data_IF_713079920333
#
_entry.id   IF_713079920333
#
_cell.length_a   1.000
_cell.length_b   1.000
_cell.length_c   1.000
_cell.angle_alpha   90.00
_cell.angle_beta   90.00
_cell.angle_gamma   90.00
#
_symmetry.space_group_name_H-M   'P 1'
#
loop_
_entity.id
_entity.type
_entity.pdbx_description
1 polymer ?
#
# COMPACT_ATOMS: atom_id res chain seq x y z
N UNK A 1 7.35 -0.80 -21.23
CA UNK A 1 7.26 -1.26 -20.02
C UNK A 1 6.84 -1.51 -18.63
N UNK A 2 6.83 -2.26 -17.45
CA UNK A 2 6.08 -1.66 -16.44
C UNK A 2 6.97 -0.28 -15.87
N UNK A 3 6.24 0.52 -15.31
CA UNK A 3 7.32 1.24 -14.56
C UNK A 3 7.63 2.15 -15.54
N UNK A 4 7.83 2.76 -16.65
CA UNK A 4 8.59 3.40 -17.79
C UNK A 4 8.08 4.96 -17.51
N UNK A 5 8.39 5.83 -17.22
CA UNK A 5 7.99 6.79 -16.71
C UNK A 5 7.12 7.50 -15.92
N UNK A 6 6.97 6.68 -14.37
CA UNK A 6 6.63 7.04 -13.38
C UNK A 6 7.58 7.60 -12.47
N UNK A 7 6.52 8.41 -11.62
CA UNK A 7 6.87 9.09 -10.20
C UNK A 7 6.26 8.12 -9.28
N UNK A 8 6.91 7.66 -8.43
CA UNK A 8 6.85 7.53 -6.98
C UNK A 8 7.29 8.50 -6.04
N UNK A 9 6.61 8.43 -5.10
CA UNK A 9 6.58 9.16 -3.92
C UNK A 9 5.42 7.90 -2.37
N UNK A 10 6.32 7.96 -1.50
CA UNK A 10 6.10 7.31 -0.09
C UNK A 10 6.66 8.21 0.86
N UNK A 11 5.72 7.78 2.03
CA UNK A 11 6.14 8.28 3.22
C UNK A 11 5.72 6.64 4.54
N UNK A 12 6.95 6.82 5.49
CA UNK A 12 6.96 6.00 6.67
C UNK A 12 6.19 7.63 7.85
N UNK A 13 5.56 7.14 9.02
CA UNK A 13 5.26 7.60 10.10
C UNK A 13 5.75 5.99 11.25
N UNK A 14 7.04 6.20 11.73
CA UNK A 14 6.79 5.45 12.99
C UNK A 14 6.77 6.04 14.46
N UNK A 15 5.36 5.21 15.49
CA UNK A 15 5.31 6.48 16.78
C UNK A 15 6.08 6.01 17.32
N UNK A 16 6.91 5.29 17.59
CA UNK A 16 8.02 5.38 18.46
C UNK A 16 7.57 4.67 19.92
N UNK A 17 5.96 4.48 19.72
CA UNK A 17 5.63 3.65 21.23
C UNK A 17 5.74 2.36 21.13
N UNK A 18 5.37 1.78 21.92
CA UNK A 18 5.71 0.26 23.00
C UNK A 18 5.46 -0.58 22.05
N UNK A 19 4.34 -0.59 21.70
CA UNK A 19 3.07 -1.15 20.33
C UNK A 19 4.60 -0.76 19.41
N UNK A 20 4.99 -0.51 18.91
CA UNK A 20 6.02 -0.06 17.73
C UNK A 20 4.49 0.08 16.29
N UNK A 21 3.77 1.12 16.39
CA UNK A 21 2.65 1.48 15.66
C UNK A 21 3.50 2.28 14.47
N UNK A 22 2.90 2.00 13.26
CA UNK A 22 3.57 2.46 12.02
C UNK A 22 2.36 2.38 11.30
N UNK A 23 2.87 3.47 10.41
CA UNK A 23 1.62 3.84 9.03
C UNK A 23 3.02 3.97 7.38
N UNK A 24 2.77 3.47 6.70
CA UNK A 24 3.17 3.32 5.00
C UNK A 24 2.35 4.13 4.52
N UNK A 25 2.56 4.65 3.55
CA UNK A 25 2.19 5.36 2.48
C UNK A 25 3.10 5.14 1.02
N UNK A 26 2.13 5.16 -0.12
CA UNK A 26 2.54 5.75 -1.52
C UNK A 26 1.76 5.96 -2.16
N UNK A 27 2.69 6.20 -3.51
CA UNK A 27 1.78 6.31 -4.81
C UNK A 27 2.65 6.03 -5.54
N UNK A 28 2.19 5.46 -6.92
CA UNK A 28 2.98 5.39 -8.47
C UNK A 28 1.40 5.96 -9.05
N UNK A 29 2.36 7.23 -9.93
CA UNK A 29 1.94 8.16 -11.11
C UNK A 29 2.83 7.65 -12.44
N UNK A 30 1.79 6.87 -13.64
CA UNK A 30 2.43 7.26 -14.56
C UNK A 30 2.50 8.65 -15.26
N UNK A 31 3.03 9.68 -15.35
CA UNK A 31 3.36 10.92 -16.67
C UNK A 31 3.06 11.09 -17.46
N UNK A 32 2.71 9.79 -18.10
CA UNK A 32 2.21 9.46 -19.94
C UNK A 32 1.01 9.34 -19.73
N UNK A 33 0.34 8.54 -19.00
CA UNK A 33 -1.37 8.16 -19.25
C UNK A 33 -1.84 8.43 -18.03
N UNK A 34 -1.53 9.13 -17.04
CA UNK A 34 -2.71 8.84 -15.92
C UNK A 34 -2.63 8.20 -14.83
N UNK A 35 -2.19 6.57 -15.38
CA UNK A 35 -2.37 5.33 -14.04
C UNK A 35 -1.92 5.65 -13.07
N UNK A 36 -2.93 5.75 -12.04
CA UNK A 36 -2.00 6.02 -10.66
C UNK A 36 -2.38 4.61 -9.73
N UNK A 37 -1.27 4.32 -8.72
CA UNK A 37 -1.35 3.02 -7.63
C UNK A 37 -1.21 4.17 -6.61
N UNK A 38 -2.28 3.72 -5.41
CA UNK A 38 -1.95 3.87 -4.07
C UNK A 38 -2.18 3.04 -3.13
N UNK A 39 -1.37 2.97 -2.24
CA UNK A 39 -1.02 1.83 -1.29
C UNK A 39 -0.82 2.53 0.19
N UNK A 40 -1.87 1.87 1.08
CA UNK A 40 -1.74 2.49 2.58
C UNK A 40 -1.87 1.17 3.41
N UNK A 41 -0.50 0.99 4.55
CA UNK A 41 -0.10 0.13 5.27
C UNK A 41 0.00 0.60 6.61
N UNK A 42 -1.07 -0.14 7.62
CA UNK A 42 -0.50 0.27 9.07
C UNK A 42 -0.15 -0.98 9.78
N UNK A 43 0.41 -0.73 10.55
CA UNK A 43 0.68 -2.03 11.63
C UNK A 43 0.27 -1.59 13.24
N UNK A 44 0.69 -1.93 13.85
CA UNK A 44 0.94 -2.46 15.90
C UNK A 44 1.18 -3.79 16.73
N UNK A 45 1.44 -3.51 17.28
CA UNK A 45 1.73 -4.85 18.13
C UNK A 45 0.23 -4.47 18.95
N UNK A 46 -0.24 -5.83 19.65
CA UNK A 46 -1.71 -6.09 20.65
C UNK A 46 -0.93 -6.91 21.68
N UNK A 47 -0.88 -6.30 22.73
CA UNK A 47 0.49 -7.18 24.06
C UNK A 47 1.20 -7.65 23.22
N UNK A 48 1.88 -8.91 24.19
CA UNK A 48 3.25 -8.93 23.69
C UNK A 48 3.29 -10.57 22.90
N UNK A 49 1.80 -10.75 22.13
CA UNK A 49 2.20 -11.99 21.41
C UNK A 49 1.15 -12.00 20.50
N UNK A 50 0.84 -10.66 19.68
CA UNK A 50 -0.08 -10.53 18.27
C UNK A 50 0.43 -9.43 17.79
N UNK A 51 0.53 -9.29 16.61
CA UNK A 51 0.48 -7.96 15.38
C UNK A 51 -0.37 -8.10 14.31
N UNK A 52 -1.16 -6.92 14.60
CA UNK A 52 -2.41 -6.21 13.67
C UNK A 52 -1.82 -5.44 12.69
N UNK A 53 -1.96 -6.20 11.16
CA UNK A 53 -1.76 -5.19 10.09
C UNK A 53 -2.81 -4.72 9.07
N UNK A 54 -3.00 -3.86 8.69
CA UNK A 54 -4.18 -3.58 8.00
C UNK A 54 -3.56 -2.65 6.37
N UNK A 55 -3.98 -3.52 4.89
CA UNK A 55 -3.69 -2.64 4.21
C UNK A 55 -4.87 -2.30 3.37
N UNK A 56 -4.46 -1.72 2.26
CA UNK A 56 -5.55 -0.84 1.13
C UNK A 56 -4.61 -0.43 0.23
N UNK A 57 -4.91 -1.19 -0.96
CA UNK A 57 -4.97 -0.71 -2.72
C UNK A 57 -5.90 -0.27 -3.03
N UNK A 58 -5.30 1.19 -3.70
CA UNK A 58 -6.74 1.28 -4.88
C UNK A 58 -5.35 1.45 -5.86
N UNK A 59 -6.23 1.16 -7.23
CA UNK A 59 -5.63 1.61 -8.91
C UNK A 59 -6.97 2.43 -9.25
N UNK A 60 -6.63 3.28 -9.75
CA UNK A 60 -7.26 4.14 -10.21
C UNK A 60 -6.98 5.28 -11.41
N UNK A 61 -7.57 5.50 -12.57
CA UNK A 61 -7.12 6.15 -14.42
C UNK A 61 -6.80 4.69 -15.03
N UNK A 62 -6.60 3.85 -15.14
CA UNK A 62 -5.72 3.00 -15.40
C UNK A 62 -5.78 2.32 -17.00
N UNK A 63 -4.97 3.48 -17.93
CA UNK A 63 -4.85 2.89 -19.31
C UNK A 63 -5.19 1.41 -19.80
N UNK A 64 -5.72 1.51 -20.76
CA UNK A 64 -6.24 -0.58 -20.98
C UNK A 64 -4.87 -0.41 -21.84
N UNK A 65 -4.06 -0.15 -22.00
CA UNK A 65 -2.23 -0.11 -22.36
C UNK A 65 -1.54 -0.35 -21.79
N UNK A 66 -1.84 -0.52 -20.54
CA UNK A 66 -0.81 -0.13 -19.24
C UNK A 66 -1.18 -1.81 -18.44
N UNK A 67 0.09 -1.90 -18.05
CA UNK A 67 0.40 -3.44 -17.61
C UNK A 67 -0.52 -3.33 -16.23
N UNK A 68 -0.56 -2.15 -15.44
CA UNK A 68 -1.68 -2.00 -14.53
C UNK A 68 -3.18 -2.79 -14.71
N UNK A 69 -3.48 -2.56 -15.66
CA UNK A 69 -4.85 -2.82 -16.45
C UNK A 69 -5.15 -4.27 -16.44
N UNK A 70 -4.38 -5.07 -15.82
CA UNK A 70 -4.56 -6.47 -15.36
C UNK A 70 -5.29 -6.78 -13.82
N UNK A 71 -4.88 -5.39 -13.08
CA UNK A 71 -5.54 -5.37 -11.60
C UNK A 71 -6.14 -3.90 -11.23
N UNK A 72 -6.93 -3.27 -12.78
CA UNK A 72 -7.68 -2.35 -12.68
C UNK A 72 -9.04 -2.24 -11.90
N UNK A 73 -9.10 -3.59 -11.57
CA UNK A 73 -10.57 -3.77 -10.92
C UNK A 73 -10.25 -4.25 -9.23
N UNK A 74 -9.09 -4.85 -9.15
CA UNK A 74 -8.60 -5.31 -7.92
C UNK A 74 -8.28 -4.60 -7.01
N UNK A 75 -9.25 -3.25 -6.58
CA UNK A 75 -8.60 -2.56 -5.13
C UNK A 75 -9.28 -3.43 -4.15
N UNK A 76 -8.50 -3.39 -3.10
CA UNK A 76 -8.92 -4.28 -1.67
C UNK A 76 -8.51 -3.73 -0.23
N UNK A 77 -8.85 -4.28 0.81
CA UNK A 77 -8.85 -3.83 1.79
C UNK A 77 -8.45 -5.47 2.79
N UNK A 78 -7.01 -5.49 2.92
CA UNK A 78 -6.63 -6.84 3.74
C UNK A 78 -6.52 -6.27 5.25
N UNK A 79 -6.87 -7.20 6.37
CA UNK A 79 -6.70 -7.22 7.49
C UNK A 79 -6.26 -8.52 8.05
N UNK A 80 -4.86 -8.54 8.26
CA UNK A 80 -4.18 -9.58 9.07
C UNK A 80 -3.56 -9.67 10.60
N UNK A 81 -4.37 -10.41 11.07
CA UNK A 81 -3.99 -10.65 12.76
C UNK A 81 -2.83 -11.46 12.95
N UNK A 82 -1.36 -11.85 13.21
CA UNK A 82 -0.76 -12.35 13.17
C UNK A 82 -0.66 -12.70 15.11
N UNK A 83 -0.38 -13.84 14.99
CA UNK A 83 0.32 -14.85 16.36
C UNK A 83 1.12 -15.36 16.61
N UNK A 84 2.31 -15.05 17.93
CA UNK A 84 3.57 -16.03 18.37
C UNK A 84 3.04 -16.49 18.91
N UNK A 85 3.87 -17.74 19.37
CA UNK A 85 3.97 -18.75 20.58
C UNK A 85 5.32 -19.16 20.55
#
# INVERSE_FOLDING_TARGET
>A
APFQNDLFAGARFALNDEASSELLGGTIYDLDNGSTSLRLEGSRRLGDGMKLNVEAQVLTNVDMNDALNAFAKDDYIQVELQKFF
#
